data_IF_561537760373
#
_entry.id   IF_561537760373
#
_cell.length_a   1.000
_cell.length_b   1.000
_cell.length_c   1.000
_cell.angle_alpha   90.00
_cell.angle_beta   90.00
_cell.angle_gamma   90.00
#
_symmetry.space_group_name_H-M   'P 1'
#
loop_
_entity.id
_entity.type
_entity.pdbx_description
1 polymer ?
#
# COMPACT_ATOMS: atom_id res chain seq x y z
N UNK A 1 13.01 4.82 15.23
CA UNK A 1 14.14 4.92 15.93
C UNK A 1 15.15 3.47 15.72
N UNK A 2 16.49 4.40 15.14
CA UNK A 2 17.64 3.45 14.86
C UNK A 2 18.41 3.15 16.08
N UNK A 3 18.63 1.57 16.49
CA UNK A 3 19.10 1.48 17.76
C UNK A 3 20.28 0.69 16.74
N UNK A 4 20.74 1.71 15.54
CA UNK A 4 22.34 1.06 15.29
C UNK A 4 23.44 1.77 16.08
N UNK A 5 23.36 1.54 17.35
CA UNK A 5 24.80 2.12 17.98
C UNK A 5 25.93 1.52 16.98
N UNK A 6 26.36 2.87 16.24
CA UNK A 6 27.74 1.99 15.30
C UNK A 6 29.02 1.01 16.72
N UNK A 7 29.00 0.05 15.41
CA UNK A 7 30.16 -1.12 16.18
C UNK A 7 31.21 -0.35 17.06
N UNK A 8 31.67 0.97 16.83
CA UNK A 8 32.78 1.76 17.73
C UNK A 8 31.84 2.00 18.89
N UNK A 9 30.83 2.81 18.60
CA UNK A 9 30.05 3.06 20.05
C UNK A 9 29.10 2.24 20.69
N UNK A 10 29.15 0.68 20.42
CA UNK A 10 28.59 -0.15 21.38
C UNK A 10 29.64 -1.05 22.05
N UNK A 11 31.29 -0.90 21.22
CA UNK A 11 32.63 -1.05 21.89
C UNK A 11 33.06 -0.18 22.73
N UNK A 12 32.60 0.79 22.70
CA UNK A 12 33.00 1.83 24.24
C UNK A 12 32.17 1.37 25.10
N UNK A 13 30.72 1.24 24.60
CA UNK A 13 30.12 1.18 25.89
C UNK A 13 30.12 0.10 26.68
N UNK A 14 30.51 -1.12 26.15
CA UNK A 14 31.20 -2.09 26.23
C UNK A 14 32.01 -2.25 27.58
N UNK A 15 32.82 -1.37 27.27
CA UNK A 15 34.27 -1.63 27.84
C UNK A 15 34.21 -0.22 29.03
N UNK A 16 32.97 0.14 29.48
CA UNK A 16 32.09 0.72 30.64
C UNK A 16 32.10 -0.04 31.48
N UNK A 17 31.49 -1.04 31.23
CA UNK A 17 30.40 -2.08 31.61
C UNK A 17 31.83 -2.93 32.58
N UNK A 18 30.85 -3.83 33.47
CA UNK A 18 31.95 -4.96 34.32
C UNK A 18 31.37 -6.26 33.30
N UNK A 19 32.30 -7.16 33.62
CA UNK A 19 32.07 -8.54 33.04
C UNK A 19 30.78 -9.16 33.01
N UNK A 20 30.24 -8.87 34.28
CA UNK A 20 28.99 -9.28 34.98
C UNK A 20 27.74 -9.40 33.84
N UNK A 21 27.64 -7.74 33.97
CA UNK A 21 26.88 -7.04 33.72
C UNK A 21 26.23 -7.17 32.08
N UNK A 22 27.93 -7.30 31.15
CA UNK A 22 27.74 -7.87 30.09
C UNK A 22 27.28 -9.26 29.81
N UNK A 23 27.90 -10.22 30.56
CA UNK A 23 26.58 -11.51 30.55
C UNK A 23 25.51 -11.35 30.45
N UNK A 24 24.58 -10.77 31.74
CA UNK A 24 23.69 -10.60 31.87
C UNK A 24 22.62 -9.56 30.43
N UNK A 25 23.64 -8.82 29.88
CA UNK A 25 23.13 -8.40 28.65
C UNK A 25 22.74 -9.03 27.45
N UNK A 26 23.89 -9.93 27.27
CA UNK A 26 24.36 -11.11 26.22
C UNK A 26 23.09 -12.04 26.12
N UNK A 27 22.47 -12.83 28.01
CA UNK A 27 21.70 -13.38 28.12
C UNK A 27 19.97 -12.96 27.78
N UNK A 28 20.07 -11.71 28.17
CA UNK A 28 18.86 -11.07 27.87
C UNK A 28 18.82 -10.68 26.28
N UNK A 29 19.69 -10.03 25.47
CA UNK A 29 19.49 -10.43 24.11
C UNK A 29 19.20 -11.22 23.48
N UNK A 30 19.83 -12.37 23.74
CA UNK A 30 19.68 -14.20 23.29
C UNK A 30 18.41 -14.61 23.59
N UNK A 31 17.56 -13.91 24.50
CA UNK A 31 16.08 -14.55 24.88
C UNK A 31 15.49 -14.00 24.23
N UNK A 32 15.62 -12.68 23.59
CA UNK A 32 14.92 -12.39 23.32
C UNK A 32 14.69 -12.54 21.58
N UNK A 33 16.26 -12.46 21.07
CA UNK A 33 16.36 -13.11 20.15
C UNK A 33 15.44 -14.78 19.58
N UNK A 34 15.69 -15.57 20.75
CA UNK A 34 14.77 -16.31 20.64
C UNK A 34 13.38 -16.57 20.25
N UNK A 35 12.81 -15.37 21.11
CA UNK A 35 11.24 -15.01 21.12
C UNK A 35 11.14 -14.40 19.54
N UNK A 36 12.15 -13.74 18.75
CA UNK A 36 11.47 -13.52 18.08
C UNK A 36 11.72 -14.37 16.46
N UNK A 37 12.86 -15.46 16.74
CA UNK A 37 12.67 -16.51 16.07
C UNK A 37 11.56 -17.52 15.88
N UNK A 38 11.09 -17.97 17.14
CA UNK A 38 9.42 -17.93 17.23
C UNK A 38 9.13 -17.43 16.62
N UNK A 39 8.42 -16.14 16.69
CA UNK A 39 7.49 -15.72 16.24
C UNK A 39 8.04 -15.79 14.38
N UNK A 40 9.12 -15.35 13.94
CA UNK A 40 9.49 -15.93 12.70
C UNK A 40 9.04 -17.08 12.15
N UNK A 41 9.06 -18.24 12.98
CA UNK A 41 8.72 -19.77 12.52
C UNK A 41 7.07 -19.65 12.95
N UNK A 42 6.39 -19.04 14.06
CA UNK A 42 4.89 -19.12 14.11
C UNK A 42 4.41 -18.31 12.71
N UNK A 43 4.86 -17.32 12.57
CA UNK A 43 4.73 -16.03 11.23
C UNK A 43 4.44 -17.41 9.96
N UNK A 44 5.35 -18.15 9.24
CA UNK A 44 6.03 -18.83 8.35
C UNK A 44 4.73 -20.12 8.45
N UNK A 45 4.36 -20.39 9.95
CA UNK A 45 3.57 -21.66 9.87
C UNK A 45 2.08 -21.01 9.25
N UNK A 46 1.77 -19.88 9.75
CA UNK A 46 0.72 -19.43 9.62
C UNK A 46 0.37 -19.46 8.19
N UNK A 47 1.23 -18.38 7.45
CA UNK A 47 1.31 -18.62 6.03
C UNK A 47 1.71 -19.75 5.47
N UNK A 48 1.96 -20.61 6.17
CA UNK A 48 1.17 -21.92 4.89
C UNK A 48 0.19 -22.93 5.09
N UNK A 49 -0.20 -22.61 6.27
CA UNK A 49 -1.99 -22.81 6.29
C UNK A 49 -2.64 -22.07 5.75
N UNK A 50 -2.37 -20.81 5.99
CA UNK A 50 -3.21 -19.50 5.09
C UNK A 50 -3.43 -20.06 3.65
N UNK A 51 -2.13 -20.64 2.82
CA UNK A 51 -2.02 -20.30 2.01
C UNK A 51 -2.85 -22.39 1.10
N UNK A 52 -2.64 -22.88 2.34
CA UNK A 52 -3.34 -24.10 2.23
C UNK A 52 -4.94 -24.19 1.95
N UNK A 53 -5.56 -23.04 2.71
CA UNK A 53 -6.65 -22.78 3.00
C UNK A 53 -7.35 -21.80 1.77
N UNK A 54 -6.59 -21.23 0.76
CA UNK A 54 -6.56 -20.52 -0.43
C UNK A 54 -6.33 -19.36 0.03
N UNK A 55 -6.27 -18.74 0.90
CA UNK A 55 -5.73 -17.31 1.39
C UNK A 55 -4.55 -17.30 0.68
N UNK A 56 -4.63 -15.34 -0.12
CA UNK A 56 -3.03 -15.16 -0.70
C UNK A 56 -2.97 -14.16 0.19
N UNK A 57 -1.48 -14.10 -0.07
CA UNK A 57 -0.24 -13.29 0.96
C UNK A 57 -0.93 -11.69 1.31
N UNK A 58 -1.99 -11.31 0.25
CA UNK A 58 -2.14 -10.04 0.51
C UNK A 58 -3.48 -9.72 1.20
N UNK A 59 -4.66 -11.11 1.60
CA UNK A 59 -5.32 -10.72 2.50
C UNK A 59 -4.97 -11.00 4.18
N UNK A 60 -3.69 -11.48 4.05
CA UNK A 60 -2.97 -11.90 5.49
C UNK A 60 -2.17 -10.77 5.70
N UNK A 61 -2.41 -9.25 4.51
CA UNK A 61 -1.85 -8.03 4.90
C UNK A 61 -0.29 -7.80 5.03
N UNK A 62 0.31 -9.44 4.53
CA UNK A 62 1.91 -8.98 4.27
C UNK A 62 2.48 -8.43 3.03
N UNK A 63 1.41 -7.89 2.13
CA UNK A 63 1.89 -7.07 1.46
C UNK A 63 1.13 -5.93 0.95
N UNK A 64 0.78 -4.30 1.12
CA UNK A 64 0.29 -3.66 1.19
C UNK A 64 1.07 -3.04 -0.33
N UNK A 65 -0.02 -3.52 -1.08
CA UNK A 65 0.04 -3.27 -2.54
C UNK A 65 -0.19 -1.85 -2.57
N UNK A 66 0.33 -0.72 -3.30
CA UNK A 66 -0.02 0.77 -3.84
C UNK A 66 -0.92 0.64 -4.74
N UNK A 67 -1.31 -0.47 -4.83
CA UNK A 67 -3.07 -0.73 -5.39
C UNK A 67 -3.31 -1.55 -4.84
N UNK A 68 -4.45 -1.24 -4.01
CA UNK A 68 -5.93 -2.20 -3.92
C UNK A 68 -6.83 -1.64 -4.61
N UNK A 69 -6.92 -2.47 -6.13
CA UNK A 69 -8.35 -3.14 -6.27
C UNK A 69 -8.68 -4.07 -5.39
N UNK A 70 -9.83 -3.90 -4.82
CA UNK A 70 -10.73 -5.26 -4.00
C UNK A 70 -11.29 -5.42 -4.79
N UNK A 71 -10.57 -6.67 -5.04
CA UNK A 71 -11.09 -8.00 -6.84
C UNK A 71 -11.51 -8.98 -5.21
N UNK A 72 -12.98 -8.92 -4.67
CA UNK A 72 -13.35 -9.95 -3.67
C UNK A 72 -13.34 -11.12 -4.64
N UNK A 73 -12.54 -11.92 -4.92
CA UNK A 73 -12.54 -13.68 -5.08
C UNK A 73 -12.95 -14.34 -3.61
N UNK A 74 -14.52 -14.31 -3.40
CA UNK A 74 -14.84 -15.39 -2.51
C UNK A 74 -15.59 -16.42 -3.70
N UNK A 75 -14.86 -17.51 -3.32
CA UNK A 75 -15.61 -18.58 -3.52
C UNK A 75 -17.14 -18.41 -3.75
N UNK A 76 -17.86 -19.16 -4.59
CA UNK A 76 -18.95 -19.97 -4.79
C UNK A 76 -19.74 -19.84 -3.91
N UNK A 77 -20.59 -18.07 -4.07
CA UNK A 77 -22.04 -17.97 -3.77
C UNK A 77 -22.72 -17.80 -4.46
N UNK A 78 -23.63 -18.09 -5.70
CA UNK A 78 -24.45 -17.15 -6.12
C UNK A 78 -25.17 -16.32 -5.20
N UNK A 79 -25.09 -14.80 -6.34
CA UNK A 79 -26.20 -13.87 -5.97
C UNK A 79 -25.15 -12.65 -4.98
N UNK A 80 -24.68 -12.05 -5.16
CA UNK A 80 -24.35 -11.12 -4.77
C UNK A 80 -23.77 -10.05 -6.32
N UNK A 81 -24.92 -9.15 -5.86
CA UNK A 81 -25.17 -8.10 -6.97
C UNK A 81 -24.24 -7.20 -7.17
N UNK A 82 -23.01 -6.91 -8.37
CA UNK A 82 -21.69 -6.15 -8.01
C UNK A 82 -22.36 -4.86 -8.35
N UNK A 83 -21.61 -3.90 -7.71
CA UNK A 83 -22.17 -2.38 -7.52
C UNK A 83 -22.13 -1.76 -9.22
N UNK A 84 -23.15 -1.44 -9.14
CA UNK A 84 -23.09 -0.20 -10.57
C UNK A 84 -21.99 0.47 -11.01
N UNK A 85 -20.98 -0.07 -12.05
CA UNK A 85 -20.09 1.03 -12.31
C UNK A 85 -20.74 2.33 -12.39
N UNK A 86 -19.64 3.46 -11.98
CA UNK A 86 -19.79 4.52 -12.56
C UNK A 86 -18.43 5.29 -12.40
N UNK A 87 -18.82 5.97 -13.76
CA UNK A 87 -17.07 6.74 -14.32
C UNK A 87 -16.88 7.79 -13.62
N UNK A 88 -16.23 8.13 -13.25
CA UNK A 88 -15.57 9.63 -12.26
C UNK A 88 -14.48 10.13 -13.31
N UNK A 89 -14.77 11.47 -14.16
CA UNK A 89 -14.21 11.96 -14.69
C UNK A 89 -12.96 12.57 -13.50
N UNK A 90 -11.86 12.92 -13.96
CA UNK A 90 -10.54 13.37 -13.21
C UNK A 90 -10.83 15.40 -13.76
N UNK A 91 -11.00 16.08 -12.78
CA UNK A 91 -11.02 17.47 -12.74
C UNK A 91 -9.63 17.40 -12.46
N UNK A 92 -8.67 18.25 -13.40
CA UNK A 92 -7.41 18.96 -13.04
C UNK A 92 -7.22 20.06 -11.54
N UNK A 93 -8.47 20.58 -11.57
CA UNK A 93 -7.87 22.17 -10.64
C UNK A 93 -8.37 21.35 -9.78
N UNK A 94 -9.43 20.71 -9.21
CA UNK A 94 -9.56 19.48 -8.08
C UNK A 94 -7.87 18.70 -7.10
N UNK A 95 -7.36 18.57 -8.24
CA UNK A 95 -6.39 17.57 -7.66
C UNK A 95 -4.64 18.45 -7.16
N UNK A 96 -4.98 17.46 -5.90
CA UNK A 96 -3.80 17.82 -5.08
C UNK A 96 -2.56 17.25 -5.60
N UNK A 97 -1.17 17.93 -5.55
CA UNK A 97 0.25 17.29 -6.21
C UNK A 97 1.17 16.77 -5.22
N UNK A 98 2.20 16.36 -4.62
CA UNK A 98 3.29 16.10 -4.25
C UNK A 98 4.78 16.32 -4.81
N UNK A 99 5.98 16.76 -4.16
CA UNK A 99 6.96 16.21 -4.43
C UNK A 99 7.74 15.34 -3.80
N UNK A 100 7.80 14.06 -4.13
CA UNK A 100 9.05 13.02 -3.57
C UNK A 100 10.23 12.77 -4.74
N UNK A 101 11.35 12.53 -3.88
CA UNK A 101 12.52 12.03 -4.62
C UNK A 101 13.02 13.41 -5.75
N UNK A 102 12.82 14.71 -5.76
CA UNK A 102 12.73 15.49 -7.09
C UNK A 102 11.58 15.67 -7.91
N UNK A 103 10.61 14.61 -8.09
CA UNK A 103 9.74 14.70 -9.08
C UNK A 103 7.96 14.63 -8.69
N UNK A 104 7.14 15.51 -9.63
CA UNK A 104 5.80 15.37 -9.20
C UNK A 104 5.28 14.65 -9.18
N UNK A 105 4.63 14.38 -8.08
CA UNK A 105 3.37 12.77 -8.40
C UNK A 105 2.18 13.77 -7.79
N UNK A 106 1.17 12.88 -8.51
CA UNK A 106 -0.39 13.18 -8.49
C UNK A 106 -0.58 12.42 -6.75
N UNK A 107 -1.37 13.40 -6.34
CA UNK A 107 -2.17 12.84 -5.21
C UNK A 107 -3.15 11.83 -5.37
N UNK A 108 -3.08 10.52 -5.28
CA UNK A 108 -4.20 9.71 -5.70
C UNK A 108 -5.37 9.58 -4.34
N UNK A 109 -5.37 9.53 -3.86
CA UNK A 109 -6.05 9.43 -2.28
C UNK A 109 -5.86 10.38 -1.21
N UNK A 110 -6.99 10.68 -0.57
CA UNK A 110 -7.00 11.73 0.96
C UNK A 110 -6.35 11.03 1.85
N UNK A 111 -6.74 9.90 2.00
CA UNK A 111 -5.96 8.95 2.97
C UNK A 111 -4.83 8.87 3.10
N UNK A 112 -3.71 8.90 2.06
CA UNK A 112 -2.20 9.32 1.79
C UNK A 112 -1.41 10.43 1.86
N UNK A 113 -2.43 11.88 2.18
CA UNK A 113 -2.06 13.33 2.31
C UNK A 113 -1.52 13.02 3.97
N UNK A 114 -2.36 12.42 4.84
CA UNK A 114 -1.74 12.54 5.85
C UNK A 114 -0.08 11.50 6.25
N UNK A 115 -0.05 10.55 5.57
CA UNK A 115 0.87 9.93 5.27
C UNK A 115 1.92 10.97 4.82
N UNK A 116 2.12 11.51 3.92
CA UNK A 116 3.02 12.39 3.39
C UNK A 116 3.45 13.46 3.92
N UNK A 117 2.77 14.05 4.61
CA UNK A 117 2.80 15.17 5.72
C UNK A 117 3.91 14.55 7.23
N UNK A 118 3.11 13.34 7.40
CA UNK A 118 4.07 12.92 8.43
C UNK A 118 5.84 12.41 8.27
N UNK A 119 5.69 12.68 6.73
CA UNK A 119 7.31 11.93 5.97
C UNK A 119 7.67 13.41 5.50
N UNK A 120 7.09 14.58 5.79
CA UNK A 120 7.72 15.92 5.33
C UNK A 120 7.51 16.39 4.30
N UNK A 121 6.72 15.71 3.43
CA UNK A 121 6.34 16.08 1.69
C UNK A 121 5.18 17.13 1.96
N UNK A 122 5.61 18.17 1.01
CA UNK A 122 4.28 18.94 1.07
C UNK A 122 3.77 18.38 0.01
N UNK A 123 2.01 18.82 0.68
CA UNK A 123 1.26 18.04 -0.90
C UNK A 123 0.71 19.95 -1.20
N UNK A 124 0.36 19.83 -2.16
CA UNK A 124 0.14 21.29 -2.57
C UNK A 124 -1.21 21.08 -3.82
N UNK A 125 -2.17 22.35 -3.56
CA UNK A 125 -2.78 22.07 -4.79
C UNK A 125 -2.33 22.43 -6.21
N UNK A 126 -3.12 22.43 -7.43
CA UNK A 126 -2.44 22.55 -8.80
C UNK A 126 -2.14 24.53 -8.64
N UNK A 127 -3.08 25.54 -7.89
CA UNK A 127 -2.39 26.54 -7.95
C UNK A 127 -0.82 27.37 -7.15
N UNK A 128 -0.68 26.50 -6.64
CA UNK A 128 0.74 26.36 -6.50
C UNK A 128 1.97 25.68 -6.42
N UNK A 129 1.66 24.53 -7.68
CA UNK A 129 2.69 23.97 -8.36
C UNK A 129 3.24 25.01 -8.95
N UNK A 130 4.80 25.06 -9.35
CA UNK A 130 5.60 25.35 -9.89
C UNK A 130 5.49 25.54 -10.92
N UNK A 131 5.42 26.18 -12.08
CA UNK A 131 5.49 26.50 -14.03
C UNK A 131 6.61 25.76 -14.36
N UNK A 132 7.68 25.05 -13.77
CA UNK A 132 8.42 24.52 -14.38
C UNK A 132 7.82 22.92 -14.15
N UNK A 133 6.67 22.30 -13.48
CA UNK A 133 6.16 20.92 -13.84
C UNK A 133 4.84 20.85 -14.85
N UNK A 134 4.55 21.82 -15.45
CA UNK A 134 3.18 22.39 -16.10
C UNK A 134 3.24 21.33 -17.04
N UNK A 135 4.20 20.55 -17.80
CA UNK A 135 4.38 19.27 -18.82
C UNK A 135 4.23 18.11 -18.18
N UNK A 136 4.41 17.95 -17.01
CA UNK A 136 4.62 16.40 -15.60
C UNK A 136 2.99 16.88 -15.42
N UNK A 137 2.63 17.63 -15.19
CA UNK A 137 0.71 17.68 -14.59
C UNK A 137 0.19 17.39 -15.73
N UNK A 138 0.60 17.70 -16.81
CA UNK A 138 -0.55 17.11 -18.01
C UNK A 138 -0.82 15.80 -18.10
N UNK A 139 0.65 15.10 -17.82
CA UNK A 139 0.85 14.23 -18.32
C UNK A 139 0.46 12.98 -17.10
N UNK A 140 0.51 13.34 -15.78
CA UNK A 140 0.36 12.78 -14.66
C UNK A 140 -1.53 12.76 -14.41
N UNK A 141 -2.24 14.04 -15.09
CA UNK A 141 -3.68 13.83 -15.49
C UNK A 141 -4.00 12.93 -16.56
N UNK A 142 -3.52 12.58 -17.68
CA UNK A 142 -3.92 11.64 -18.89
C UNK A 142 -3.07 9.92 -18.18
N UNK A 143 -2.38 9.57 -17.91
CA UNK A 143 -1.97 9.13 -17.16
C UNK A 143 -2.99 8.37 -16.23
N UNK A 144 -3.39 9.61 -15.07
CA UNK A 144 -4.87 8.94 -14.01
C UNK A 144 -5.75 8.81 -14.95
N UNK A 145 -6.46 9.62 -15.72
CA UNK A 145 -7.48 9.27 -16.80
C UNK A 145 -7.66 7.94 -17.52
N UNK A 146 -6.14 7.70 -18.12
CA UNK A 146 -6.34 6.49 -18.99
C UNK A 146 -6.49 5.32 -17.45
N UNK A 147 -5.73 5.13 -16.12
CA UNK A 147 -6.00 4.47 -15.32
C UNK A 147 -7.68 4.17 -15.34
N UNK A 148 -8.26 5.63 -14.96
CA UNK A 148 -9.33 5.70 -14.17
C UNK A 148 -10.44 5.01 -15.40
N UNK A 149 -10.11 5.19 -17.02
CA UNK A 149 -10.79 4.08 -17.90
C UNK A 149 -10.78 2.83 -17.67
N UNK A 150 -9.50 2.29 -17.74
CA UNK A 150 -8.99 0.93 -17.50
C UNK A 150 -9.85 0.43 -16.28
N UNK A 151 -10.08 0.93 -15.26
CA UNK A 151 -10.61 0.51 -13.43
C UNK A 151 -11.67 0.41 -13.82
N UNK A 152 -12.69 1.35 -14.66
CA UNK A 152 -13.79 1.19 -15.40
C UNK A 152 -14.63 0.37 -15.72
N UNK A 153 -13.40 0.41 -16.82
CA UNK A 153 -14.37 -1.11 -17.92
C UNK A 153 -13.88 -2.31 -17.32
N UNK A 154 -13.00 -2.23 -16.72
CA UNK A 154 -12.61 -4.16 -15.68
C UNK A 154 -13.99 -4.23 -14.90
N UNK A 155 -14.80 -2.63 -13.87
CA UNK A 155 -15.69 -2.77 -13.43
C UNK A 155 -16.95 -3.37 -14.52
N UNK A 156 -16.95 -2.86 -15.59
CA UNK A 156 -18.20 -3.09 -16.71
C UNK A 156 -17.65 -4.50 -17.05
N UNK A 157 -17.04 -5.05 -17.04
CA UNK A 157 -16.52 -5.98 -17.67
C UNK A 157 -17.42 -7.19 -16.29
N UNK A 158 -16.95 -7.10 -14.98
CA UNK A 158 -17.86 -8.14 -14.02
C UNK A 158 -19.58 -7.82 -13.64
N UNK A 159 -19.65 -6.47 -14.35
CA UNK A 159 -21.06 -5.94 -14.03
C UNK A 159 -21.74 -6.82 -14.97
N UNK A 160 -21.36 -6.61 -16.06
CA UNK A 160 -21.86 -7.36 -17.82
C UNK A 160 -22.11 -8.75 -17.63
N UNK A 161 -20.87 -9.59 -17.21
CA UNK A 161 -20.70 -11.33 -16.88
C UNK A 161 -21.68 -11.03 -15.61
N UNK A 162 -22.14 -10.65 -14.54
CA UNK A 162 -23.48 -10.62 -13.81
C UNK A 162 -24.32 -10.53 -14.59
N UNK A 163 -24.56 -9.33 -15.62
CA UNK A 163 -26.31 -8.79 -16.30
C UNK A 163 -26.56 -10.15 -16.92
N UNK A 164 -26.02 -10.56 -17.93
CA UNK A 164 -26.01 -11.42 -18.80
C UNK A 164 -26.75 -12.77 -17.81
N UNK A 165 -25.88 -13.11 -16.70
CA UNK A 165 -26.55 -14.35 -16.10
C UNK A 165 -27.55 -14.02 -15.52
N UNK A 166 -28.31 -12.58 -15.19
CA UNK A 166 -29.27 -12.01 -14.29
C UNK A 166 -30.35 -11.12 -15.10
N UNK A 167 -30.42 -11.01 -16.34
CA UNK A 167 -30.71 -10.43 -16.56
C UNK A 167 -30.93 -8.63 -16.12
N UNK A 168 -30.03 -8.60 -16.53
CA UNK A 168 -29.52 -6.79 -15.80
C UNK A 168 -29.04 -6.37 -16.95
N UNK A 169 -28.86 -4.59 -17.11
CA UNK A 169 -28.74 -4.02 -18.19
C UNK A 169 -27.15 -4.04 -18.88
N UNK A 170 -26.69 -4.29 -19.75
CA UNK A 170 -24.87 -4.37 -20.15
C UNK A 170 -25.00 -2.64 -20.39
N UNK A 171 -23.65 -2.62 -20.03
CA UNK A 171 -22.79 -1.37 -19.53
C UNK A 171 -22.17 -1.46 -20.97
N UNK A 172 -21.25 -0.27 -21.35
CA UNK A 172 -20.66 -0.07 -22.30
C UNK A 172 -19.45 0.22 -21.91
N UNK A 173 -18.71 -0.02 -22.58
CA UNK A 173 -16.93 0.38 -22.14
C UNK A 173 -16.61 1.51 -22.91
N UNK A 174 -15.69 2.06 -22.45
CA UNK A 174 -15.20 3.61 -22.49
C UNK A 174 -13.66 3.65 -23.12
#
# INVERSE_FOLDING_TARGET
MSLLLDKKELKKAAKELTLVKLTDVIETLNGVLAERQQEVELIAKLEQLAKAQGYTLEQLGYRQSSDVVVAERSDSDSAKRPVKPKFKTINKESQFFYVENGQLQLLRTHTMKKGLQQRGIQVVPLAKVDKKFTKDIDKLIADATAQAIENFNSKVTIWNEWAVANGGEILEKR
#
